data_IF_939068951373
#
_entry.id   IF_939068951373
#
_cell.length_a   1.000
_cell.length_b   1.000
_cell.length_c   1.000
_cell.angle_alpha   90.00
_cell.angle_beta   90.00
_cell.angle_gamma   90.00
#
_symmetry.space_group_name_H-M   'P 1'
#
loop_
_entity.id
_entity.type
_entity.pdbx_description
1 polymer ?
#
# COMPACT_ATOMS: atom_id res chain seq x y z
N UNK A 1 5.45 16.33 -27.01
CA UNK A 1 4.92 15.41 -26.57
C UNK A 1 5.45 15.00 -25.70
N UNK A 2 4.60 15.25 -24.46
CA UNK A 2 5.00 14.77 -22.95
C UNK A 2 4.79 13.33 -22.40
N UNK A 3 5.94 11.93 -22.07
CA UNK A 3 5.91 11.23 -21.87
C UNK A 3 5.97 10.86 -20.27
N UNK A 4 4.33 10.19 -19.59
CA UNK A 4 4.53 10.10 -18.39
C UNK A 4 4.59 8.59 -18.07
N UNK A 5 4.79 8.34 -17.24
CA UNK A 5 4.83 6.79 -16.29
C UNK A 5 3.50 6.14 -16.45
N UNK A 6 3.47 4.79 -16.20
CA UNK A 6 2.30 4.41 -16.65
C UNK A 6 1.40 4.38 -15.50
N UNK A 7 1.87 4.98 -14.06
CA UNK A 7 1.19 4.79 -13.40
C UNK A 7 0.27 5.99 -13.31
N UNK A 8 0.65 7.43 -12.96
CA UNK A 8 0.24 8.49 -13.02
C UNK A 8 -0.94 8.72 -14.21
N UNK A 9 -0.20 8.13 -15.38
CA UNK A 9 -1.04 8.18 -16.57
C UNK A 9 -2.65 7.54 -16.08
N UNK A 10 -2.59 6.10 -15.59
CA UNK A 10 -3.71 5.68 -15.13
C UNK A 10 -4.40 6.15 -14.30
N UNK A 11 -3.51 6.81 -13.06
CA UNK A 11 -4.30 7.45 -12.04
C UNK A 11 -5.00 8.89 -12.95
N UNK A 12 -4.75 9.50 -13.78
CA UNK A 12 -5.12 10.72 -14.37
C UNK A 12 -6.33 10.15 -15.14
N UNK A 13 -6.24 8.83 -15.93
CA UNK A 13 -7.34 8.64 -16.59
C UNK A 13 -8.49 8.27 -15.98
N UNK A 14 -8.25 7.22 -14.81
CA UNK A 14 -9.27 7.03 -13.61
C UNK A 14 -10.03 8.60 -13.08
N UNK A 15 -9.52 9.51 -12.72
CA UNK A 15 -9.32 10.80 -12.37
C UNK A 15 -10.51 11.49 -13.28
N UNK A 16 -10.12 11.59 -14.38
CA UNK A 16 -10.79 11.56 -16.05
C UNK A 16 -12.23 11.15 -15.76
N UNK A 17 -12.10 9.75 -15.89
CA UNK A 17 -13.15 9.13 -16.21
C UNK A 17 -14.26 8.74 -15.15
N UNK A 18 -13.54 8.68 -13.81
CA UNK A 18 -14.12 8.39 -13.17
C UNK A 18 -13.73 9.09 -11.32
N UNK A 19 -13.75 10.12 -11.78
CA UNK A 19 -13.30 11.66 -10.89
C UNK A 19 -14.33 11.24 -9.53
N UNK A 20 -15.94 11.06 -9.52
CA UNK A 20 -16.70 10.36 -8.18
C UNK A 20 -16.56 9.22 -7.66
N UNK A 21 -15.83 8.33 -8.16
CA UNK A 21 -15.49 6.64 -7.60
C UNK A 21 -14.60 7.37 -6.21
N UNK A 22 -14.99 6.06 -5.09
CA UNK A 22 -14.16 6.33 -4.02
C UNK A 22 -12.72 5.60 -4.30
N UNK A 23 -11.88 6.28 -3.99
CA UNK A 23 -10.20 5.94 -4.13
C UNK A 23 -9.69 5.26 -2.41
N UNK A 24 -9.62 6.22 -1.61
CA UNK A 24 -9.67 6.48 0.29
C UNK A 24 -10.66 5.90 0.86
N UNK A 25 -10.74 5.60 1.48
CA UNK A 25 -11.54 5.68 2.92
C UNK A 25 -11.04 5.62 4.14
N UNK A 26 -11.13 6.67 5.09
CA UNK A 26 -10.25 6.78 6.11
C UNK A 26 -11.63 7.51 7.65
N UNK A 27 -11.61 5.88 8.18
CA UNK A 27 -12.60 6.42 9.16
C UNK A 27 -13.47 7.30 8.69
N UNK A 28 -14.49 8.72 9.10
CA UNK A 28 -15.16 9.01 8.65
C UNK A 28 -15.39 10.01 7.15
N UNK A 29 -13.78 10.35 7.44
CA UNK A 29 -12.96 11.00 5.77
C UNK A 29 -13.03 10.01 4.51
N UNK A 30 -12.88 10.53 2.86
CA UNK A 30 -12.71 9.66 2.03
C UNK A 30 -12.56 10.48 0.88
N UNK A 31 -11.79 9.97 -0.25
CA UNK A 31 -11.66 10.63 -0.95
C UNK A 31 -11.56 10.12 -2.16
N UNK A 32 -12.47 10.96 -3.41
CA UNK A 32 -12.54 10.56 -4.41
C UNK A 32 -11.40 10.68 -5.73
N UNK A 33 -11.34 9.84 -6.74
CA UNK A 33 -10.53 9.75 -7.59
C UNK A 33 -10.38 10.94 -7.84
N UNK A 34 -10.83 11.85 -8.15
CA UNK A 34 -10.87 13.57 -8.62
C UNK A 34 -10.42 14.37 -7.29
N UNK A 35 -10.81 14.28 -6.19
CA UNK A 35 -10.32 14.51 -4.96
C UNK A 35 -9.16 13.78 -4.74
N UNK A 36 -8.89 13.05 -4.61
CA UNK A 36 -6.90 12.70 -5.08
C UNK A 36 -6.01 13.15 -5.30
N UNK A 37 -6.52 12.98 -6.92
CA UNK A 37 -5.41 13.77 -7.86
C UNK A 37 -5.62 15.50 -7.81
N UNK A 38 -6.51 15.85 -7.55
CA UNK A 38 -6.70 17.69 -7.55
C UNK A 38 -5.51 17.69 -5.87
N UNK A 39 -5.52 17.00 -4.68
CA UNK A 39 -5.01 17.70 -3.24
C UNK A 39 -3.26 17.13 -4.01
N UNK A 40 -3.25 16.10 -4.62
CA UNK A 40 -1.41 15.19 -5.12
C UNK A 40 -1.61 16.48 -5.96
N UNK A 41 -1.95 16.94 -6.82
CA UNK A 41 -1.69 17.83 -7.89
C UNK A 41 -1.31 19.36 -6.97
N UNK A 42 -1.64 19.79 -5.62
CA UNK A 42 -1.84 20.98 -5.60
C UNK A 42 -0.76 20.39 -4.66
N UNK A 43 -0.26 19.18 -3.75
CA UNK A 43 0.86 19.36 -3.36
C UNK A 43 2.52 19.22 -3.93
N UNK A 44 1.82 18.96 -4.89
CA UNK A 44 3.03 18.58 -6.40
C UNK A 44 3.05 19.51 -6.80
N UNK A 45 2.66 21.12 -6.90
CA UNK A 45 2.89 22.27 -7.54
C UNK A 45 3.82 23.06 -6.03
N UNK A 46 3.19 22.58 -5.03
CA UNK A 46 4.13 23.53 -3.83
C UNK A 46 5.42 22.82 -3.64
N UNK A 47 5.46 21.58 -3.89
CA UNK A 47 7.18 21.20 -4.18
C UNK A 47 7.73 21.39 -4.96
N UNK A 48 7.19 21.61 -6.18
CA UNK A 48 7.99 22.39 -7.37
C UNK A 48 8.41 24.23 -7.25
N UNK A 49 7.45 24.93 -6.84
CA UNK A 49 7.48 25.76 -6.58
C UNK A 49 8.53 26.26 -5.50
N UNK A 50 8.39 25.41 -4.15
CA UNK A 50 9.27 26.14 -2.81
C UNK A 50 10.57 25.94 -3.29
N UNK A 51 10.92 24.89 -3.79
CA UNK A 51 12.26 24.57 -4.34
C UNK A 51 12.32 23.67 -5.18
N UNK A 52 12.10 23.47 -7.04
CA UNK A 52 12.46 22.13 -7.60
C UNK A 52 13.20 21.51 -7.28
N UNK A 53 12.26 20.57 -7.58
CA UNK A 53 12.37 19.03 -7.39
C UNK A 53 12.84 18.37 -8.58
N UNK A 54 14.00 17.32 -8.00
CA UNK A 54 14.38 16.99 -9.40
C UNK A 54 14.25 15.42 -9.82
N UNK A 55 13.89 15.41 -11.15
CA UNK A 55 13.25 13.89 -11.31
C UNK A 55 14.29 12.80 -10.77
N UNK A 56 13.86 11.60 -10.36
CA UNK A 56 14.46 10.66 -9.41
C UNK A 56 15.13 11.05 -8.20
N UNK A 57 14.67 12.48 -7.88
CA UNK A 57 15.36 12.61 -6.00
C UNK A 57 14.13 12.10 -5.30
N UNK A 58 14.70 12.01 -4.05
CA UNK A 58 14.39 10.93 -3.19
C UNK A 58 13.71 12.07 -2.11
N UNK A 59 12.03 12.06 -2.29
CA UNK A 59 11.58 12.47 -1.15
C UNK A 59 11.15 11.82 0.22
N UNK A 60 11.32 11.84 1.75
CA UNK A 60 10.98 11.22 2.49
C UNK A 60 9.36 11.68 2.33
N UNK A 61 8.47 10.57 3.26
CA UNK A 61 7.65 10.77 3.47
C UNK A 61 7.03 10.11 5.10
N UNK A 62 6.93 10.95 6.09
CA UNK A 62 7.11 10.76 7.49
C UNK A 62 5.47 11.23 8.01
N UNK A 63 4.24 10.09 7.37
CA UNK A 63 3.02 10.55 7.44
C UNK A 63 2.62 8.88 7.71
N UNK A 64 1.70 8.93 8.90
CA UNK A 64 0.58 7.84 9.15
C UNK A 64 0.46 7.07 7.74
N UNK A 65 -0.77 5.76 7.89
CA UNK A 65 -1.29 5.79 7.50
C UNK A 65 -2.56 6.22 7.32
N UNK A 66 -3.20 7.01 6.01
CA UNK A 66 -4.62 7.55 6.21
C UNK A 66 -3.96 8.85 4.62
N UNK A 67 -4.95 9.31 4.90
CA UNK A 67 -5.22 10.16 3.22
C UNK A 67 -4.33 10.96 3.15
N UNK A 68 -3.46 11.96 4.36
CA UNK A 68 -2.19 12.70 3.86
C UNK A 68 -1.06 11.54 2.90
N UNK A 69 -0.53 10.78 3.74
CA UNK A 69 0.07 9.25 3.03
C UNK A 69 0.02 8.95 2.00
N UNK A 70 -1.05 8.92 1.46
CA UNK A 70 -1.99 8.47 -0.08
C UNK A 70 -1.70 9.90 -0.97
N UNK A 71 -2.01 10.92 -0.49
CA UNK A 71 -1.82 12.14 -1.47
C UNK A 71 -0.61 12.28 -1.33
N UNK A 72 0.63 12.29 -0.68
CA UNK A 72 1.79 12.24 -0.61
C UNK A 72 2.46 11.81 -1.73
N UNK A 73 2.12 10.39 -1.99
CA UNK A 73 3.02 9.57 -2.17
C UNK A 73 2.80 9.81 -3.60
N UNK A 74 1.32 9.95 -4.17
CA UNK A 74 0.68 10.45 -5.48
C UNK A 74 1.66 11.38 -5.87
N UNK A 75 1.49 12.65 -5.01
CA UNK A 75 2.09 14.03 -5.34
C UNK A 75 4.01 13.82 -5.61
N UNK A 76 4.22 13.20 -4.98
CA UNK A 76 6.14 12.74 -5.51
C UNK A 76 5.91 12.29 -6.36
N UNK A 77 5.09 10.99 -6.89
CA UNK A 77 5.43 10.48 -8.26
C UNK A 77 4.72 11.46 -9.67
N UNK A 78 3.66 12.53 -9.10
CA UNK A 78 3.56 13.24 -9.96
C UNK A 78 5.07 14.83 -10.53
N UNK A 79 5.69 14.89 -9.64
CA UNK A 79 6.53 15.67 -10.07
C UNK A 79 7.89 14.88 -10.57
N UNK A 80 7.71 13.56 -10.53
CA UNK A 80 8.69 12.76 -11.25
C UNK A 80 9.60 12.03 -10.23
N UNK A 81 9.63 12.28 -8.69
CA UNK A 81 10.20 11.57 -7.88
C UNK A 81 10.23 10.96 -6.87
N UNK A 82 11.26 10.08 -6.75
CA UNK A 82 10.66 8.66 -5.96
C UNK A 82 10.83 8.70 -4.36
N UNK A 83 9.35 8.36 -4.19
CA UNK A 83 8.85 7.98 -2.72
C UNK A 83 9.21 7.24 -1.49
N UNK A 84 10.27 8.20 -0.40
CA UNK A 84 10.96 7.13 0.47
C UNK A 84 9.38 7.26 1.94
N UNK A 85 8.83 6.51 1.62
CA UNK A 85 7.84 6.29 2.62
C UNK A 85 8.34 5.66 3.90
N UNK A 86 8.50 6.12 5.32
CA UNK A 86 8.89 6.18 6.72
C UNK A 86 7.48 5.91 7.80
N UNK A 87 7.63 4.81 8.05
CA UNK A 87 6.77 5.15 9.80
C UNK A 87 7.33 5.84 10.83
N UNK A 88 6.71 6.72 11.10
CA UNK A 88 6.45 8.14 12.07
C UNK A 88 7.19 7.49 13.65
N UNK A 89 6.37 6.33 13.94
CA UNK A 89 6.99 5.87 15.00
C UNK A 89 8.24 5.11 15.41
N UNK A 90 9.02 5.31 14.63
CA UNK A 90 10.33 4.46 14.45
C UNK A 90 11.39 5.71 15.75
N UNK A 91 12.24 5.21 16.34
CA UNK A 91 12.91 5.99 16.45
C UNK A 91 13.19 7.86 15.88
N UNK A 92 13.47 8.62 16.32
CA UNK A 92 13.98 9.44 15.02
C UNK A 92 15.62 9.51 14.99
N UNK A 93 16.16 8.91 15.19
CA UNK A 93 17.53 8.78 14.99
C UNK A 93 17.62 7.26 14.11
N UNK A 94 17.16 6.82 13.98
CA UNK A 94 16.62 5.45 13.10
C UNK A 94 16.53 6.19 11.74
N UNK A 95 15.04 6.87 11.87
CA UNK A 95 14.68 7.57 10.55
C UNK A 95 15.57 9.01 9.97
N UNK A 96 16.43 9.52 10.92
CA UNK A 96 17.28 10.54 10.06
C UNK A 96 18.63 9.65 9.62
N UNK A 97 18.69 8.54 9.77
CA UNK A 97 19.65 7.62 9.62
C UNK A 97 19.31 7.04 7.98
N UNK A 98 18.38 6.78 8.09
CA UNK A 98 18.04 5.83 6.65
C UNK A 98 17.37 7.09 5.83
N UNK A 99 17.25 8.14 5.77
CA UNK A 99 16.70 9.35 5.19
C UNK A 99 18.19 9.73 4.44
N UNK A 100 19.47 9.92 5.51
CA UNK A 100 20.79 9.89 4.95
C UNK A 100 21.10 9.17 4.13
N UNK A 101 21.38 7.87 4.19
CA UNK A 101 21.56 6.65 3.53
C UNK A 101 20.73 6.57 2.12
N UNK A 102 19.54 7.25 1.73
CA UNK A 102 19.12 7.42 0.21
C UNK A 102 18.95 8.76 0.08
N UNK A 103 20.02 9.75 0.48
CA UNK A 103 20.52 11.04 0.34
C UNK A 103 18.98 11.60 -0.12
N UNK A 104 17.91 11.41 1.03
CA UNK A 104 16.39 13.06 0.98
C UNK A 104 16.91 13.96 1.71
N UNK A 105 16.42 14.74 1.10
CA UNK A 105 16.94 16.10 1.09
C UNK A 105 15.43 16.49 1.75
N UNK A 106 14.75 16.29 1.02
CA UNK A 106 12.94 16.58 1.45
C UNK A 106 12.34 15.70 2.27
N UNK A 107 11.63 16.09 3.32
CA UNK A 107 10.73 15.05 4.08
C UNK A 107 9.11 16.02 4.08
N UNK A 108 8.43 15.40 4.13
CA UNK A 108 7.08 15.56 4.15
C UNK A 108 6.49 15.16 5.70
N UNK A 109 6.15 15.80 6.32
CA UNK A 109 5.61 15.55 7.58
C UNK A 109 4.45 15.86 8.38
N UNK A 110 3.45 15.87 9.23
CA UNK A 110 2.29 15.88 9.89
C UNK A 110 2.30 17.09 10.51
N UNK A 111 3.90 17.15 11.71
CA UNK A 111 3.80 17.85 12.58
C UNK A 111 5.18 18.23 12.58
N UNK A 112 5.17 19.39 12.71
CA UNK A 112 5.98 20.71 12.75
C UNK A 112 7.09 21.02 13.99
N UNK A 113 6.22 20.94 15.03
CA UNK A 113 7.16 21.57 16.15
C UNK A 113 8.34 20.71 17.04
N UNK A 114 8.19 19.75 16.10
CA UNK A 114 9.51 18.93 16.61
C UNK A 114 11.02 19.31 16.16
N UNK A 115 11.59 19.74 16.75
CA UNK A 115 13.14 20.31 15.99
C UNK A 115 14.37 18.85 16.06
N UNK A 116 13.33 17.41 15.85
CA UNK A 116 14.33 16.32 15.46
C UNK A 116 14.48 16.45 14.17
N UNK A 117 14.02 16.64 13.27
CA UNK A 117 14.54 16.12 11.91
C UNK A 117 15.32 17.67 11.29
N UNK A 118 16.36 18.66 12.16
CA UNK A 118 17.63 19.26 11.58
C UNK A 118 18.26 18.84 10.64
N UNK A 119 18.26 19.49 9.33
CA UNK A 119 19.29 19.21 8.31
C UNK A 119 18.49 18.85 6.97
N UNK A 120 17.19 18.74 7.25
CA UNK A 120 16.34 18.12 6.08
C UNK A 120 15.32 19.55 5.80
N UNK A 121 15.18 19.81 4.59
CA UNK A 121 13.86 20.50 4.59
C UNK A 121 12.14 20.16 4.70
N UNK A 122 11.93 20.72 5.70
CA UNK A 122 10.64 19.87 5.59
C UNK A 122 9.61 20.09 5.07
N UNK A 123 8.27 19.90 4.73
CA UNK A 123 7.46 20.28 4.23
C UNK A 123 6.26 19.75 4.77
N UNK A 124 5.12 20.87 4.84
CA UNK A 124 3.99 20.63 6.01
C UNK A 124 3.34 19.64 5.46
N UNK A 125 2.27 18.43 5.88
CA UNK A 125 1.55 18.48 5.17
C UNK A 125 0.24 19.20 5.37
N UNK A 126 -0.14 20.58 4.85
CA UNK A 126 -0.91 21.54 5.00
C UNK A 126 -2.23 21.30 4.77
N UNK A 127 -3.85 21.60 5.54
CA UNK A 127 -4.73 21.56 5.13
C UNK A 127 -4.60 22.13 3.52
N UNK A 128 -4.35 21.38 2.25
CA UNK A 128 -4.41 21.65 0.98
C UNK A 128 -5.55 21.77 0.56
N UNK A 129 -6.21 22.64 1.11
CA UNK A 129 -7.34 23.49 -0.29
C UNK A 129 -7.59 22.99 -1.82
N UNK A 130 -7.71 22.38 -2.39
CA UNK A 130 -8.02 22.29 -3.78
C UNK A 130 -8.07 23.99 -4.31
N UNK A 131 -7.10 24.94 -4.43
CA UNK A 131 -6.39 25.76 -5.03
C UNK A 131 -6.59 24.98 -7.01
N UNK A 132 -7.43 26.10 -7.61
CA UNK A 132 -7.72 25.40 -8.75
C UNK A 132 -6.63 25.51 -10.18
N UNK A 133 -5.03 25.16 -10.17
CA UNK A 133 -4.55 24.94 -10.89
C UNK A 133 -3.83 23.73 -11.50
N UNK A 134 -3.19 24.62 -12.46
CA UNK A 134 -2.59 23.51 -13.78
C UNK A 134 -1.35 23.08 -13.68
N UNK A 135 -1.13 21.57 -13.91
CA UNK A 135 -0.46 20.82 -14.82
C UNK A 135 1.52 20.94 -14.57
N UNK A 136 1.88 20.17 -13.56
CA UNK A 136 3.48 19.88 -14.44
C UNK A 136 3.60 18.20 -14.06
N UNK A 137 4.34 17.74 -15.42
CA UNK A 137 4.72 16.00 -14.61
C UNK A 137 5.72 15.82 -15.30
N UNK A 138 6.72 15.03 -14.42
CA UNK A 138 7.99 14.78 -14.89
C UNK A 138 7.94 13.30 -14.48
N UNK A 139 9.05 12.21 -14.91
CA UNK A 139 9.07 10.60 -15.30
C UNK A 139 9.89 9.94 -14.24
N UNK A 140 9.69 9.02 -13.57
CA UNK A 140 10.54 7.76 -13.57
C UNK A 140 10.25 6.04 -13.27
N UNK A 141 11.09 5.12 -13.18
CA UNK A 141 10.46 3.62 -13.75
C UNK A 141 9.38 3.12 -12.32
N UNK A 142 8.69 2.10 -13.46
CA UNK A 142 7.25 2.62 -12.68
C UNK A 142 6.76 0.89 -12.32
N UNK A 143 7.53 -0.20 -13.95
CA UNK A 143 6.77 -0.96 -14.23
C UNK A 143 7.04 -2.41 -13.63
N UNK A 144 7.38 -2.73 -12.49
CA UNK A 144 7.05 -3.99 -11.16
C UNK A 144 5.72 -4.01 -10.39
N UNK A 145 5.48 -2.18 -10.08
CA UNK A 145 4.29 -2.29 -9.03
C UNK A 145 3.12 -2.36 -10.96
N UNK A 146 3.38 -1.80 -11.76
CA UNK A 146 2.27 -1.80 -12.81
C UNK A 146 2.03 -3.55 -13.30
N UNK A 147 3.32 -4.24 -13.18
CA UNK A 147 2.78 -5.44 -13.32
C UNK A 147 2.16 -6.35 -12.21
N UNK A 148 2.44 -6.18 -10.64
CA UNK A 148 2.04 -6.45 -9.64
C UNK A 148 0.02 -5.84 -9.96
N UNK A 149 0.05 -4.82 -10.39
CA UNK A 149 -1.27 -4.48 -10.49
C UNK A 149 -2.59 -5.10 -11.84
N UNK A 150 -1.71 -5.00 -12.59
CA UNK A 150 -2.43 -5.05 -14.13
C UNK A 150 -1.89 -6.64 -14.21
N UNK A 151 -1.32 -7.88 -14.03
CA UNK A 151 -0.90 -8.59 -14.48
C UNK A 151 -1.24 -10.09 -13.37
N UNK A 152 -1.89 -9.63 -12.30
CA UNK A 152 -1.72 -10.25 -11.20
C UNK A 152 -3.06 -11.38 -11.59
N UNK A 153 -3.22 -12.63 -12.11
CA UNK A 153 -4.30 -13.23 -12.10
C UNK A 153 -4.74 -14.31 -10.96
N UNK A 154 -3.85 -14.18 -9.94
CA UNK A 154 -4.32 -14.97 -8.91
C UNK A 154 -5.14 -14.60 -8.25
N UNK A 155 -5.22 -13.32 -8.03
CA UNK A 155 -5.76 -12.44 -7.00
C UNK A 155 -6.47 -11.00 -7.88
N UNK A 156 -7.18 -11.52 -9.26
CA UNK A 156 -7.82 -10.08 -9.84
C UNK A 156 -8.54 -9.41 -9.24
N UNK A 157 -8.09 -8.42 -8.41
CA UNK A 157 -9.30 -7.30 -8.18
C UNK A 157 -10.30 -7.15 -8.74
N UNK A 158 -11.85 -7.64 -8.42
CA UNK A 158 -13.55 -7.25 -8.98
C UNK A 158 -13.26 -5.38 -8.89
N UNK A 159 -14.41 -4.88 -9.73
CA UNK A 159 -14.46 -4.17 -9.68
C UNK A 159 -15.30 -3.08 -8.24
N UNK A 160 -15.62 -4.00 -7.45
CA UNK A 160 -16.24 -3.39 -5.90
C UNK A 160 -15.30 -3.58 -4.84
N UNK A 161 -13.82 -4.35 -5.41
CA UNK A 161 -13.11 -4.57 -3.99
C UNK A 161 -12.18 -3.33 -3.25
N UNK A 162 -12.68 -3.53 -2.04
CA UNK A 162 -11.74 -2.49 -1.00
C UNK A 162 -10.78 -3.43 -0.35
N UNK A 163 -9.60 -3.05 -0.56
CA UNK A 163 -8.46 -3.40 0.01
C UNK A 163 -7.88 -2.69 1.23
N UNK A 164 -7.40 -3.31 2.13
CA UNK A 164 -7.12 -2.64 3.83
C UNK A 164 -5.91 -2.02 3.23
N UNK A 165 -5.74 -0.94 4.43
CA UNK A 165 -4.17 -0.52 4.37
C UNK A 165 -3.91 -0.03 5.78
N UNK A 166 -2.60 -0.95 6.27
CA UNK A 166 -1.94 -0.78 7.38
C UNK A 166 -1.10 -1.38 7.50
N UNK A 167 -0.20 -1.82 6.31
CA UNK A 167 1.71 -2.38 6.44
C UNK A 167 1.96 -1.07 6.49
N UNK A 168 3.02 -1.36 7.28
CA UNK A 168 4.41 -0.12 7.28
C UNK A 168 4.53 0.44 5.72
N UNK A 169 4.64 1.92 5.86
CA UNK A 169 4.55 2.18 4.40
C UNK A 169 6.00 1.91 4.17
N UNK A 170 7.02 1.38 4.51
CA UNK A 170 8.67 1.69 4.52
C UNK A 170 8.71 0.47 4.27
N UNK A 171 7.55 -0.53 3.85
CA UNK A 171 7.92 -2.09 3.45
C UNK A 171 6.95 -2.70 2.49
N UNK A 172 7.74 -3.18 1.38
CA UNK A 172 6.87 -3.45 0.06
C UNK A 172 5.80 -4.00 0.22
N UNK A 173 4.73 -4.71 1.09
CA UNK A 173 3.77 -4.89 1.15
C UNK A 173 2.42 -3.66 0.86
N UNK A 174 2.94 -2.35 1.40
CA UNK A 174 2.42 -1.79 1.54
C UNK A 174 2.13 -1.35 0.04
N UNK A 175 2.79 -1.24 -0.89
CA UNK A 175 2.79 -0.89 -2.47
C UNK A 175 1.58 -1.72 -2.76
N UNK A 176 1.50 -3.02 -2.65
CA UNK A 176 0.27 -3.41 -3.37
C UNK A 176 -1.36 -2.68 -2.53
N UNK A 177 -1.03 -2.71 -1.40
CA UNK A 177 -2.45 -2.06 -0.26
C UNK A 177 -2.50 -0.56 -1.41
N UNK A 178 -1.50 0.24 -1.67
CA UNK A 178 -1.95 1.41 -2.32
C UNK A 178 -1.87 1.47 -4.01
N UNK A 179 -0.56 0.56 -4.15
CA UNK A 179 -0.69 1.10 -5.85
C UNK A 179 -0.95 0.22 -6.55
N UNK A 180 -1.40 -1.26 -6.20
CA UNK A 180 -2.16 -2.00 -6.86
C UNK A 180 -3.33 -1.78 -6.73
N UNK A 181 -4.01 -1.00 -5.87
CA UNK A 181 -5.24 -0.99 -5.45
C UNK A 181 -6.17 0.05 -6.56
N UNK A 182 -4.89 1.42 -6.73
CA UNK A 182 -5.16 2.68 -6.99
C UNK A 182 -5.38 2.52 -9.07
N UNK A 183 -4.27 1.52 -8.89
CA UNK A 183 -3.44 1.44 -10.32
C UNK A 183 -5.36 0.42 -11.12
N UNK A 184 -5.71 -0.72 -10.45
CA UNK A 184 -6.95 -1.28 -10.49
C UNK A 184 -8.23 -0.43 -10.39
N UNK A 185 -7.97 0.87 -9.59
CA UNK A 185 -9.70 1.45 -9.68
C UNK A 185 -10.01 0.81 -9.03
N UNK A 186 -9.99 0.77 -7.61
CA UNK A 186 -9.84 0.21 -6.14
C UNK A 186 -10.29 1.48 -5.10
N UNK A 187 -10.85 1.02 -4.13
CA UNK A 187 -11.03 1.58 -2.72
C UNK A 187 -9.55 1.03 -1.89
N UNK A 188 -9.04 1.87 -1.04
CA UNK A 188 -8.02 1.99 -0.31
C UNK A 188 -8.91 2.02 0.97
N UNK A 189 -9.22 1.13 1.73
CA UNK A 189 -9.62 1.21 3.51
C UNK A 189 -8.13 1.29 4.16
N UNK A 190 -8.35 2.48 5.03
CA UNK A 190 -7.62 2.59 6.00
C UNK A 190 -7.50 1.76 7.24
N UNK A 191 -7.01 1.00 7.62
CA UNK A 191 -7.18 0.13 8.83
C UNK A 191 -6.73 0.88 10.35
N UNK A 192 -7.63 1.49 11.37
CA UNK A 192 -7.31 2.24 12.20
C UNK A 192 -6.00 1.39 12.76
N UNK A 193 -4.91 2.17 13.73
CA UNK A 193 -3.59 1.17 14.42
C UNK A 193 -4.54 0.45 15.71
N UNK A 194 -4.10 -0.48 15.48
CA UNK A 194 -4.55 -1.63 16.92
C UNK A 194 -5.84 -2.00 16.69
N UNK A 195 -6.37 -2.23 15.37
CA UNK A 195 -7.77 -2.65 14.99
C UNK A 195 -7.47 -4.20 14.53
N UNK A 196 -6.26 -3.84 13.87
CA UNK A 196 -6.03 -5.40 13.25
C UNK A 196 -5.72 -6.51 14.52
N UNK A 197 -4.87 -6.03 15.58
CA UNK A 197 -5.02 -7.04 16.99
C UNK A 197 -6.05 -7.17 17.64
N UNK A 198 -6.74 -6.42 17.46
CA UNK A 198 -8.39 -6.43 18.00
C UNK A 198 -9.29 -7.59 18.10
N UNK A 199 -9.56 -8.68 18.73
CA UNK A 199 -10.20 -9.60 17.88
C UNK A 199 -11.90 -9.43 18.02
N UNK A 200 -12.25 -8.65 18.53
CA UNK A 200 -13.57 -8.45 18.40
C UNK A 200 -13.70 -7.17 17.47
N UNK A 201 -12.81 -5.66 17.16
CA UNK A 201 -12.71 -4.97 16.21
C UNK A 201 -12.45 -5.18 14.87
N UNK A 202 -11.49 -5.87 14.60
CA UNK A 202 -10.68 -6.60 12.79
C UNK A 202 -12.02 -6.88 12.46
N UNK A 203 -13.30 -8.23 12.72
CA UNK A 203 -14.36 -8.65 12.17
C UNK A 203 -15.19 -7.65 12.13
N UNK A 204 -15.43 -6.44 12.81
CA UNK A 204 -16.28 -5.86 12.38
C UNK A 204 -16.34 -4.50 11.70
N UNK A 205 -14.73 -4.19 11.85
CA UNK A 205 -14.63 -2.89 11.28
C UNK A 205 -14.58 -3.68 9.61
N UNK A 206 -13.70 -4.80 9.07
CA UNK A 206 -13.50 -5.45 7.84
C UNK A 206 -15.21 -5.56 7.02
N UNK A 207 -16.28 -5.91 8.02
CA UNK A 207 -17.86 -5.89 7.97
C UNK A 207 -18.41 -4.78 7.48
N UNK A 208 -18.22 -3.54 8.28
CA UNK A 208 -18.76 -2.56 8.42
C UNK A 208 -17.83 -1.70 7.02
N UNK A 209 -16.62 -1.44 6.83
CA UNK A 209 -16.23 -0.92 5.74
C UNK A 209 -16.59 -1.58 4.28
N UNK A 210 -16.73 -2.92 4.20
CA UNK A 210 -17.09 -4.08 3.45
C UNK A 210 -15.31 -4.13 2.82
N UNK A 211 -14.36 -4.21 3.13
CA UNK A 211 -12.96 -4.78 3.19
C UNK A 211 -13.50 -5.88 2.18
N UNK A 212 -12.34 -6.29 1.64
CA UNK A 212 -12.74 -7.79 0.70
C UNK A 212 -11.30 -8.28 0.65
N UNK A 213 -10.31 -7.48 0.40
CA UNK A 213 -9.08 -7.89 0.58
C UNK A 213 -8.11 -7.37 1.36
N UNK A 214 -7.34 -8.21 2.50
CA UNK A 214 -6.19 -8.25 3.20
C UNK A 214 -5.33 -9.02 2.72
N UNK A 215 -4.15 -7.93 2.61
CA UNK A 215 -2.65 -8.29 2.65
C UNK A 215 -1.95 -8.28 3.73
N UNK A 216 -1.43 -9.60 4.49
CA UNK A 216 -0.98 -9.66 6.28
C UNK A 216 0.51 -10.04 6.44
N UNK A 217 1.13 -9.57 6.69
CA UNK A 217 2.52 -10.27 7.81
C UNK A 217 1.76 -11.60 8.16
N UNK A 218 2.37 -13.00 7.75
CA UNK A 218 2.54 -14.01 8.04
C UNK A 218 2.14 -14.30 9.88
N UNK A 219 3.14 -13.46 10.33
CA UNK A 219 3.13 -13.51 12.25
C UNK A 219 1.65 -12.75 12.71
N UNK A 220 1.48 -11.86 11.71
CA UNK A 220 0.20 -10.85 12.42
C UNK A 220 -1.48 -11.90 12.10
N UNK A 221 -1.55 -12.31 10.59
CA UNK A 221 -2.05 -13.87 10.77
C UNK A 221 -2.20 -14.94 11.83
N UNK A 222 -1.04 -15.45 11.79
CA UNK A 222 -0.85 -16.16 12.92
C UNK A 222 -1.21 -15.97 14.56
N UNK A 223 -1.07 -14.67 14.89
CA UNK A 223 -1.98 -14.21 16.33
C UNK A 223 -3.65 -14.27 16.21
N UNK A 224 -4.01 -13.44 15.02
CA UNK A 224 -5.73 -13.50 14.56
C UNK A 224 -6.36 -14.88 14.80
N UNK A 225 -5.33 -15.96 14.01
CA UNK A 225 -5.64 -16.89 13.62
C UNK A 225 -6.12 -17.65 15.03
N UNK A 226 -5.47 -17.76 15.75
CA UNK A 226 -5.47 -18.08 17.65
C UNK A 226 -6.31 -17.34 18.53
N UNK A 227 -6.57 -16.57 17.93
CA UNK A 227 -7.71 -15.45 18.75
C UNK A 227 -8.99 -15.35 18.62
N UNK A 228 -8.95 -15.40 17.17
CA UNK A 228 -10.45 -14.62 16.15
C UNK A 228 -10.28 -15.51 14.93
N UNK A 229 -10.18 -16.96 14.45
CA UNK A 229 -10.19 -17.49 13.75
C UNK A 229 -11.18 -17.07 12.87
N UNK A 230 -12.38 -16.66 13.03
CA UNK A 230 -13.30 -16.08 11.76
C UNK A 230 -12.79 -14.54 11.54
N UNK A 231 -11.87 -13.76 12.02
CA UNK A 231 -12.27 -12.58 11.72
C UNK A 231 -12.12 -12.44 10.26
N UNK A 232 -11.44 -12.90 9.53
CA UNK A 232 -11.36 -13.00 8.00
C UNK A 232 -12.66 -13.16 7.50
N UNK A 233 -13.73 -13.62 7.61
CA UNK A 233 -14.80 -14.07 7.06
C UNK A 233 -15.53 -13.43 6.01
N UNK A 234 -15.28 -11.91 6.17
CA UNK A 234 -16.23 -11.12 5.41
C UNK A 234 -15.32 -11.24 4.00
N UNK A 235 -13.94 -11.31 4.32
CA UNK A 235 -13.00 -11.01 2.81
C UNK A 235 -13.31 -12.13 1.82
N UNK A 236 -12.79 -11.70 0.79
CA UNK A 236 -12.16 -12.22 -0.66
C UNK A 236 -11.50 -13.13 -0.86
N UNK A 237 -10.46 -12.47 -0.33
CA UNK A 237 -8.98 -12.70 -0.27
C UNK A 237 -8.00 -11.96 0.88
N UNK A 238 -7.52 -13.36 1.52
CA UNK A 238 -6.45 -13.07 2.87
C UNK A 238 -4.82 -13.73 1.52
N UNK A 239 -4.26 -12.97 1.93
CA UNK A 239 -2.72 -13.20 1.57
C UNK A 239 -1.79 -12.78 2.36
N UNK A 240 -1.25 -13.84 3.06
CA UNK A 240 -0.18 -14.14 4.20
C UNK A 240 0.92 -14.28 3.61
N UNK A 241 2.11 -13.24 3.88
CA UNK A 241 3.31 -12.75 3.42
C UNK A 241 4.53 -12.62 4.21
N UNK A 242 5.26 -12.47 4.07
CA UNK A 242 6.57 -11.82 4.48
C UNK A 242 7.86 -12.92 5.30
N UNK A 243 7.37 -14.28 5.76
CA UNK A 243 7.56 -15.27 6.30
C UNK A 243 6.95 -16.62 6.35
N UNK A 244 7.79 -17.98 5.96
CA UNK A 244 7.17 -19.15 6.10
C UNK A 244 5.99 -19.18 6.42
N UNK A 245 4.81 -20.11 5.93
CA UNK A 245 3.56 -20.17 5.99
C UNK A 245 3.24 -21.19 7.45
N UNK A 246 2.25 -20.78 8.28
CA UNK A 246 1.89 -22.20 9.60
C UNK A 246 0.83 -22.27 9.08
N UNK A 247 1.06 -24.20 9.17
CA UNK A 247 -0.58 -25.06 8.61
C UNK A 247 -1.02 -24.72 9.50
N UNK A 248 -0.74 -24.56 11.08
CA UNK A 248 -1.68 -25.00 12.34
C UNK A 248 -2.43 -23.63 11.83
N UNK A 249 -1.70 -22.40 11.82
CA UNK A 249 -2.78 -21.44 11.89
C UNK A 249 -3.87 -21.04 10.86
N UNK A 250 -3.26 -21.49 9.90
CA UNK A 250 -3.95 -21.99 8.43
C UNK A 250 -5.18 -22.86 8.74
N UNK A 251 -4.96 -23.70 8.98
CA UNK A 251 -5.83 -24.86 9.18
C UNK A 251 -6.82 -24.02 10.03
N UNK A 252 -6.88 -23.47 11.14
CA UNK A 252 -7.65 -23.02 12.32
C UNK A 252 -8.98 -21.65 11.84
N UNK A 253 -8.31 -20.58 11.02
CA UNK A 253 -9.19 -20.17 10.18
C UNK A 253 -10.21 -20.71 8.72
N UNK A 254 -9.42 -22.03 8.31
CA UNK A 254 -9.98 -22.19 7.32
C UNK A 254 -11.10 -23.38 7.52
N UNK A 255 -11.04 -24.24 8.99
CA UNK A 255 -12.49 -25.12 9.59
C UNK A 255 -13.52 -23.97 10.31
N UNK A 256 -12.83 -22.43 10.62
CA UNK A 256 -13.77 -21.26 11.15
C UNK A 256 -14.06 -20.35 10.57
N UNK A 257 -15.02 -20.38 9.95
CA UNK A 257 -15.67 -19.53 8.96
C UNK A 257 -14.81 -18.82 7.69
N UNK A 258 -13.72 -19.54 7.06
CA UNK A 258 -12.74 -19.22 6.01
C UNK A 258 -13.43 -17.63 5.14
N UNK A 259 -12.20 -16.79 5.00
CA UNK A 259 -12.31 -16.18 3.71
C UNK A 259 -12.57 -16.73 2.70
N UNK A 260 -13.40 -16.54 1.39
CA UNK A 260 -13.63 -17.05 0.31
C UNK A 260 -12.10 -17.82 -0.57
N UNK A 261 -11.14 -16.96 0.13
CA UNK A 261 -9.81 -17.70 -0.51
C UNK A 261 -8.89 -17.20 0.55
N UNK A 262 -8.02 -18.69 0.99
CA UNK A 262 -6.91 -17.75 2.14
C UNK A 262 -5.79 -18.54 0.68
N UNK A 263 -4.63 -17.37 0.37
CA UNK A 263 -3.35 -17.81 -0.15
C UNK A 263 -2.00 -17.31 0.84
N UNK A 264 -1.36 -18.36 0.22
CA UNK A 264 0.20 -18.12 0.83
C UNK A 264 1.15 -17.43 0.03
N UNK A 265 1.32 -15.72 -0.06
CA UNK A 265 2.16 -15.50 -0.74
C UNK A 265 3.80 -15.18 -0.14
N UNK A 266 4.35 -15.40 -1.50
CA UNK A 266 6.29 -15.04 -1.10
C UNK A 266 6.42 -14.05 -2.54
N UNK A 267 7.50 -13.69 -2.21
CA UNK A 267 8.02 -12.40 -2.63
C UNK A 267 9.42 -11.53 -1.57
N UNK A 268 10.71 -11.90 -2.25
CA UNK A 268 11.43 -10.90 -1.84
C UNK A 268 11.14 -9.49 -2.44
N UNK A 269 12.20 -8.11 -1.52
CA UNK A 269 11.58 -7.06 -1.86
C UNK A 269 12.27 -6.68 -3.42
N UNK A 270 13.12 -7.05 -3.51
CA UNK A 270 13.42 -7.16 -4.88
C UNK A 270 12.35 -7.46 -6.23
N UNK A 271 11.62 -8.73 -5.40
CA UNK A 271 10.79 -9.07 -6.56
C UNK A 271 9.19 -8.09 -6.48
N UNK A 272 9.34 -7.11 -6.04
CA UNK A 272 8.14 -6.14 -5.58
C UNK A 272 6.86 -7.07 -5.11
N UNK A 273 7.22 -7.46 -3.42
CA UNK A 273 5.57 -7.71 -2.64
C UNK A 273 5.81 -9.21 -2.97
N UNK A 274 4.95 -9.65 -4.23
CA UNK A 274 4.58 -10.89 -4.17
C UNK A 274 5.32 -11.16 -5.37
N UNK A 275 6.17 -11.98 -5.82
CA UNK A 275 6.54 -13.12 -6.81
C UNK A 275 5.65 -14.30 -7.35
N UNK A 276 5.23 -15.42 -6.13
CA UNK A 276 4.46 -16.69 -6.61
C UNK A 276 3.36 -17.06 -5.09
N UNK A 277 2.30 -17.23 -5.38
CA UNK A 277 1.28 -17.37 -4.76
C UNK A 277 0.76 -18.59 -4.76
N UNK A 278 -0.25 -19.32 -4.05
CA UNK A 278 -0.26 -20.18 -3.56
C UNK A 278 -1.96 -20.44 -2.70
N UNK A 279 -2.59 -20.97 -3.43
CA UNK A 279 -3.73 -20.82 -2.82
C UNK A 279 -3.91 -22.16 -1.79
N UNK A 280 -4.31 -21.85 -0.20
CA UNK A 280 -4.22 -22.99 0.50
C UNK A 280 -5.61 -23.58 1.04
N UNK A 281 -5.56 -24.67 0.78
CA UNK A 281 -7.42 -26.10 1.21
C UNK A 281 -6.78 -26.45 2.61
N UNK A 282 -7.84 -26.85 3.20
CA UNK A 282 -7.60 -27.78 4.27
C UNK A 282 -6.21 -28.93 4.20
N UNK A 283 -7.03 -29.79 3.25
CA UNK A 283 -5.84 -31.40 2.48
C UNK A 283 -4.07 -30.45 2.64
N UNK A 284 -4.03 -28.81 2.08
CA UNK A 284 -2.67 -28.06 2.11
C UNK A 284 -1.45 -28.14 3.70
N UNK A 285 -2.86 -28.08 4.81
CA UNK A 285 -2.79 -28.08 5.98
C UNK A 285 -2.18 -29.24 6.97
N UNK A 286 -2.01 -30.08 6.36
CA UNK A 286 -1.89 -31.94 6.82
C UNK A 286 -0.37 -31.89 6.59
N UNK A 287 0.48 -31.33 5.83
CA UNK A 287 1.71 -31.47 5.48
C UNK A 287 2.66 -30.25 6.51
N UNK A 288 3.58 -30.53 6.58
CA UNK A 288 4.65 -29.35 7.55
C UNK A 288 4.89 -28.05 6.70
N UNK A 289 4.69 -28.27 5.06
CA UNK A 289 4.94 -26.46 5.10
C UNK A 289 4.05 -26.72 3.92
N UNK A 290 3.59 -25.38 3.33
CA UNK A 290 3.12 -25.17 2.80
C UNK A 290 3.81 -24.60 1.10
N UNK A 291 3.17 -24.70 0.41
CA UNK A 291 3.94 -24.40 -1.10
C UNK A 291 3.81 -22.88 -0.92
N UNK A 292 5.33 -22.42 -1.74
CA UNK A 292 5.18 -20.77 -2.48
C UNK A 292 4.25 -20.92 -4.03
N UNK A 293 3.64 -21.51 -4.47
CA UNK A 293 2.98 -21.78 -5.35
C UNK A 293 3.67 -21.24 -6.94
N UNK A 294 2.71 -20.36 -8.01
CA UNK A 294 3.04 -20.24 -9.19
C UNK A 294 3.52 -18.58 -9.18
N UNK A 295 4.62 -18.29 -10.07
CA UNK A 295 4.27 -16.99 -10.29
C UNK A 295 3.68 -16.14 -10.59
N UNK A 296 3.23 -15.35 -10.30
CA UNK A 296 2.44 -14.12 -10.59
C UNK A 296 2.61 -13.49 -12.36
N UNK A 297 1.97 -13.52 -12.96
CA UNK A 297 1.74 -13.15 -14.11
C UNK A 297 3.00 -13.86 -15.19
N UNK A 298 4.05 -12.93 -15.31
CA UNK A 298 5.48 -13.07 -15.99
C UNK A 298 6.70 -13.02 -14.80
N UNK A 299 6.42 -13.36 -14.13
CA UNK A 299 7.75 -13.56 -13.30
C UNK A 299 8.00 -14.99 -13.31
N UNK A 300 9.92 -15.23 -13.94
CA UNK A 300 10.57 -15.69 -13.94
C UNK A 300 10.97 -16.33 -12.71
N UNK A 301 11.33 -17.64 -12.35
CA UNK A 301 11.83 -18.42 -11.41
C UNK A 301 12.55 -18.85 -11.66
N UNK A 302 14.18 -18.79 -11.03
CA UNK A 302 15.26 -19.29 -11.26
C UNK A 302 15.40 -20.17 -10.17
N UNK A 303 15.58 -20.91 -10.10
CA UNK A 303 16.02 -21.74 -8.73
C UNK A 303 17.59 -22.38 -9.09
N UNK A 304 18.16 -21.71 -8.33
CA UNK A 304 19.29 -22.49 -8.37
C UNK A 304 19.59 -23.47 -7.81
N UNK A 305 20.10 -24.79 -8.17
CA UNK A 305 20.04 -26.23 -8.08
C UNK A 305 21.07 -25.96 -6.24
#
# INVERSE_FOLDING_TARGET
MVCYTMMERVLEQHAQEHSDTMAVLDGPQALTYGQLLARATCLADSLQLKDKVEAEEPVGILLNPGLGQVVAQVAVHLVGATCVPLEPNQPPKRICELLRDVAVRRVIIEDFSTNRYQGFDLYPMEHLEPALFRHHSHLIQTSSILHLAMKNNMTPLSHTDRVTAFNNPGFDLSLFEMWATLIARRTIVVLPKGVATDPSRLPAFLTDTRASVMIIPTALFNIIASTAPNAFRALRHVVTAGEAANPRALRFVLEKEPPENLWNGYGPTEGTTLTTMYRVTLPDCLEDRISIGQPIGNACLSARR
#
